data_IF_953096707351
#
_entry.id   IF_953096707351
#
_cell.length_a   1.000
_cell.length_b   1.000
_cell.length_c   1.000
_cell.angle_alpha   90.00
_cell.angle_beta   90.00
_cell.angle_gamma   90.00
#
_symmetry.space_group_name_H-M   'P 1'
#
loop_
_entity.id
_entity.type
_entity.pdbx_description
1 polymer ?
#
# COMPACT_ATOMS: atom_id res chain seq x y z
N UNK A 1 -25.25 18.56 27.74
CA UNK A 1 -25.76 17.26 28.56
C UNK A 1 -26.60 17.86 29.72
N UNK A 2 -27.49 17.23 30.59
CA UNK A 2 -28.56 17.35 31.38
C UNK A 2 -27.06 18.05 32.86
N UNK A 3 -27.30 18.61 33.44
CA UNK A 3 -26.54 19.27 34.25
C UNK A 3 -27.48 19.44 35.68
N UNK A 4 -28.75 19.34 36.17
CA UNK A 4 -29.31 19.57 37.14
C UNK A 4 -30.53 20.42 37.06
N UNK A 5 -31.23 20.57 38.80
CA UNK A 5 -32.10 21.42 38.67
C UNK A 5 -32.03 23.11 38.66
N UNK A 6 -31.77 23.56 38.52
CA UNK A 6 -31.53 24.60 39.37
C UNK A 6 -32.80 25.98 39.19
N UNK A 7 -32.72 26.28 41.06
CA UNK A 7 -33.81 27.32 41.60
C UNK A 7 -34.17 28.78 41.19
N UNK A 8 -33.36 29.28 40.00
CA UNK A 8 -33.48 30.27 39.35
C UNK A 8 -33.39 29.50 37.64
N UNK A 9 -33.98 30.04 36.87
CA UNK A 9 -34.04 29.91 35.28
C UNK A 9 -32.79 30.35 34.53
N UNK A 10 -31.97 31.32 34.81
CA UNK A 10 -30.75 31.69 34.67
C UNK A 10 -29.51 31.31 34.94
N UNK A 11 -29.79 30.17 35.72
CA UNK A 11 -28.90 29.24 36.29
C UNK A 11 -28.20 29.46 37.83
N UNK A 12 -28.11 31.07 37.90
CA UNK A 12 -28.02 31.53 39.06
C UNK A 12 -28.24 31.44 40.34
N UNK A 13 -29.13 30.64 40.99
CA UNK A 13 -29.52 29.85 41.84
C UNK A 13 -28.73 28.67 42.32
N UNK A 14 -29.87 28.35 42.51
CA UNK A 14 -29.10 26.87 43.96
C UNK A 14 -29.10 25.62 43.10
N UNK A 15 -27.74 24.54 42.34
CA UNK A 15 -28.12 23.92 41.47
C UNK A 15 -28.18 22.51 42.12
N UNK A 16 -29.13 21.83 42.06
CA UNK A 16 -29.36 20.48 42.28
C UNK A 16 -29.10 19.02 41.30
N UNK A 17 -27.88 18.48 41.57
CA UNK A 17 -27.90 17.39 40.61
C UNK A 17 -29.01 16.39 39.88
N UNK A 18 -28.88 15.46 39.09
CA UNK A 18 -30.24 14.51 38.70
C UNK A 18 -30.09 13.62 39.96
N UNK A 19 -31.24 13.12 40.44
CA UNK A 19 -31.52 11.97 41.80
C UNK A 19 -30.98 13.01 43.33
N UNK A 20 -30.67 14.00 42.85
CA UNK A 20 -30.37 14.68 45.09
C UNK A 20 -32.00 14.60 45.18
N UNK A 21 -31.64 14.25 46.48
CA UNK A 21 -32.46 14.15 47.91
C UNK A 21 -32.61 15.92 47.87
N UNK A 22 -33.88 16.35 48.37
CA UNK A 22 -33.36 17.78 48.60
C UNK A 22 -34.86 17.82 49.77
N UNK A 23 -34.50 18.58 50.77
CA UNK A 23 -35.54 19.07 51.59
C UNK A 23 -35.71 20.87 52.20
N UNK A 24 -37.00 21.30 52.56
CA UNK A 24 -37.01 22.54 52.72
C UNK A 24 -36.55 23.20 51.63
N UNK A 25 -37.24 23.29 50.44
CA UNK A 25 -37.61 24.03 49.57
C UNK A 25 -38.01 25.23 49.16
N UNK A 26 -39.42 25.09 50.31
CA UNK A 26 -40.31 25.90 50.47
C UNK A 26 -40.99 25.78 51.70
N UNK A 27 -40.79 27.16 52.58
CA UNK A 27 -40.86 27.80 54.26
C UNK A 27 -42.47 27.57 54.62
N UNK A 28 -43.62 27.07 53.45
CA UNK A 28 -45.12 27.05 53.51
C UNK A 28 -45.48 26.00 53.06
N UNK A 29 -46.49 25.18 53.78
CA UNK A 29 -47.41 23.97 53.61
C UNK A 29 -48.45 24.30 52.41
N UNK A 30 -48.63 23.35 51.42
CA UNK A 30 -49.01 23.73 50.32
C UNK A 30 -48.45 24.91 49.17
N UNK A 31 -47.19 24.92 49.70
CA UNK A 31 -46.08 25.62 48.53
C UNK A 31 -45.74 24.95 47.21
N UNK A 32 -45.79 25.91 45.87
CA UNK A 32 -45.36 25.63 44.99
C UNK A 32 -43.50 25.86 44.40
N UNK A 33 -43.00 25.18 44.31
CA UNK A 33 -41.53 25.42 44.21
C UNK A 33 -41.08 24.99 42.57
N UNK A 34 -41.02 26.05 41.90
CA UNK A 34 -40.58 26.16 40.34
C UNK A 34 -38.48 25.59 40.07
N UNK A 35 -38.25 24.58 39.20
CA UNK A 35 -36.91 24.31 39.19
C UNK A 35 -37.25 24.45 37.74
N UNK A 36 -35.60 24.57 37.54
CA UNK A 36 -35.46 24.87 36.16
C UNK A 36 -34.30 23.85 35.30
N UNK A 37 -34.58 23.07 34.56
CA UNK A 37 -33.43 22.19 34.09
C UNK A 37 -32.42 22.82 33.48
N UNK A 38 -31.44 22.56 34.05
CA UNK A 38 -30.46 23.64 33.24
C UNK A 38 -29.06 22.51 32.67
N UNK A 39 -28.25 22.71 31.73
CA UNK A 39 -27.81 21.90 30.59
C UNK A 39 -26.38 22.78 30.58
N UNK A 40 -25.80 21.60 30.66
CA UNK A 40 -24.16 22.26 30.11
C UNK A 40 -23.75 22.03 28.57
N UNK A 41 -22.95 22.75 27.96
CA UNK A 41 -22.82 22.74 26.82
C UNK A 41 -21.78 21.16 26.63
N UNK A 42 -22.60 20.28 25.40
CA UNK A 42 -22.43 19.32 25.26
C UNK A 42 -20.66 19.14 24.67
N UNK A 43 -19.37 19.03 25.32
CA UNK A 43 -18.55 18.94 24.26
C UNK A 43 -18.19 18.05 23.53
N UNK A 44 -17.79 18.60 22.17
CA UNK A 44 -17.81 17.58 21.05
C UNK A 44 -15.95 17.26 21.02
N UNK A 45 -15.97 16.05 20.34
CA UNK A 45 -14.67 16.05 20.06
C UNK A 45 -14.90 15.81 18.49
N UNK A 46 -13.80 16.57 17.25
CA UNK A 46 -13.90 15.87 16.00
C UNK A 46 -12.58 15.00 15.80
N UNK A 47 -13.08 14.22 14.99
CA UNK A 47 -11.67 13.09 14.78
C UNK A 47 -11.72 13.60 13.05
N UNK A 48 -10.55 14.19 12.69
CA UNK A 48 -10.02 13.96 10.97
C UNK A 48 -9.12 12.93 10.89
N UNK A 49 -9.98 12.29 9.81
CA UNK A 49 -8.76 11.15 8.82
C UNK A 49 -8.25 11.44 7.68
N UNK A 50 -6.97 11.40 8.00
CA UNK A 50 -6.02 11.40 7.39
C UNK A 50 -5.28 10.14 6.12
N UNK A 51 -5.88 10.28 5.09
CA UNK A 51 -5.35 9.24 4.20
C UNK A 51 -4.14 9.23 3.63
N UNK A 52 -3.37 10.36 4.23
CA UNK A 52 -1.52 9.90 4.39
C UNK A 52 -0.90 9.84 3.08
N UNK A 53 -1.17 10.08 2.03
CA UNK A 53 -1.12 10.06 0.57
C UNK A 53 -1.81 8.89 -0.34
N UNK A 54 -2.96 8.46 0.33
CA UNK A 54 -4.22 7.53 -0.25
C UNK A 54 -4.81 8.74 -0.76
N UNK A 55 -6.45 8.17 -1.02
CA UNK A 55 -7.50 9.14 -1.73
C UNK A 55 -8.52 8.32 0.31
N UNK A 56 -9.25 9.00 0.17
CA UNK A 56 -9.87 8.59 1.33
C UNK A 56 -11.54 8.70 0.93
N UNK A 57 -11.95 7.17 1.81
CA UNK A 57 -13.36 6.63 1.12
C UNK A 57 -14.39 7.10 2.27
N UNK A 58 -15.35 7.97 2.19
CA UNK A 58 -16.28 8.77 3.53
C UNK A 58 -15.97 10.15 3.50
N UNK A 59 -16.36 10.79 4.93
CA UNK A 59 -16.17 11.57 5.20
C UNK A 59 -14.89 12.04 5.87
N UNK A 60 -13.84 12.98 5.63
CA UNK A 60 -12.81 13.61 6.36
C UNK A 60 -13.36 13.57 7.83
N UNK A 61 -13.96 14.50 8.25
CA UNK A 61 -14.29 14.48 9.72
C UNK A 61 -15.52 13.47 10.13
N UNK A 62 -15.26 13.28 11.37
CA UNK A 62 -16.41 12.64 12.64
C UNK A 62 -16.81 13.48 13.66
N UNK A 63 -17.48 14.12 13.80
CA UNK A 63 -18.15 14.37 15.25
C UNK A 63 -18.66 13.82 16.31
N UNK A 64 -18.08 14.01 17.25
CA UNK A 64 -19.36 13.31 18.35
C UNK A 64 -18.95 13.33 19.67
N UNK A 65 -20.20 13.04 20.97
CA UNK A 65 -19.81 13.75 22.27
C UNK A 65 -19.07 13.27 22.50
N UNK A 66 -18.00 14.29 23.59
CA UNK A 66 -16.69 13.81 24.65
C UNK A 66 -16.97 12.43 25.28
N UNK A 67 -16.11 11.93 25.33
CA UNK A 67 -16.30 10.58 26.12
C UNK A 67 -16.73 9.43 25.56
N UNK A 68 -16.97 10.24 24.33
CA UNK A 68 -17.72 8.75 23.18
C UNK A 68 -16.91 7.66 22.85
N UNK A 69 -17.00 6.48 22.48
CA UNK A 69 -15.74 5.94 21.75
C UNK A 69 -16.59 6.05 20.09
N UNK A 70 -15.09 6.30 19.12
CA UNK A 70 -15.07 6.15 18.06
C UNK A 70 -15.75 5.19 17.40
N UNK A 71 -17.29 5.42 16.96
CA UNK A 71 -17.30 4.54 15.75
C UNK A 71 -16.82 5.06 14.24
N UNK A 72 -15.95 4.27 13.16
CA UNK A 72 -15.79 4.86 12.01
C UNK A 72 -16.28 3.61 10.71
N UNK A 73 -16.56 4.50 9.44
CA UNK A 73 -16.55 3.39 8.31
C UNK A 73 -15.78 3.85 7.49
N UNK A 74 -14.86 4.58 7.41
CA UNK A 74 -14.32 5.50 6.47
C UNK A 74 -12.76 4.49 6.34
N UNK A 75 -12.58 4.49 5.14
CA UNK A 75 -11.51 3.41 4.73
C UNK A 75 -10.84 4.41 3.53
N UNK A 76 -9.44 3.82 3.11
CA UNK A 76 -8.39 4.35 2.64
C UNK A 76 -7.68 3.74 1.00
N UNK A 77 -7.87 3.93 0.01
CA UNK A 77 -7.28 3.25 -1.06
C UNK A 77 -5.59 4.38 -1.34
N UNK A 78 -4.60 3.39 -1.76
CA UNK A 78 -3.48 4.05 -2.11
C UNK A 78 -2.72 2.90 -2.86
N UNK A 79 -2.44 3.46 -4.42
CA UNK A 79 -1.94 2.10 -5.28
C UNK A 79 -0.73 1.54 -5.08
N UNK A 80 -1.04 0.10 -4.88
CA UNK A 80 0.13 -0.43 -5.21
C UNK A 80 0.44 -0.71 -3.28
N UNK A 81 -0.80 -0.50 -2.56
CA UNK A 81 -0.39 -0.82 -1.14
C UNK A 81 -1.89 -1.26 -0.47
N UNK A 82 -1.43 -2.38 0.86
CA UNK A 82 -2.91 -2.73 1.32
C UNK A 82 -3.08 -1.81 2.48
N UNK A 83 -4.51 -1.09 2.67
CA UNK A 83 -4.50 -0.10 3.97
C UNK A 83 -4.61 -1.18 5.15
N UNK A 84 -3.36 -0.51 6.33
CA UNK A 84 -3.56 -1.57 7.59
C UNK A 84 -4.48 -0.91 8.54
N UNK A 85 -5.16 0.36 8.48
CA UNK A 85 -5.87 1.03 9.69
C UNK A 85 -5.59 2.12 9.65
N UNK A 86 -6.35 2.77 10.71
CA UNK A 86 -6.36 3.77 10.94
C UNK A 86 -5.32 3.91 12.28
N UNK A 87 -4.26 5.13 12.87
CA UNK A 87 -2.96 5.48 13.74
C UNK A 87 -3.49 6.19 14.23
N UNK A 88 -2.86 6.67 15.29
CA UNK A 88 -3.02 7.87 16.64
C UNK A 88 -1.99 8.78 16.06
N UNK A 89 -1.01 8.46 15.48
CA UNK A 89 0.06 9.01 14.43
C UNK A 89 0.80 8.91 13.05
N UNK A 90 1.40 9.27 12.23
CA UNK A 90 1.81 9.33 11.15
C UNK A 90 2.73 7.45 11.16
N UNK A 91 3.81 7.83 11.61
CA UNK A 91 5.16 7.30 11.85
C UNK A 91 5.18 5.71 12.39
N UNK A 92 4.68 5.82 13.94
CA UNK A 92 4.60 5.08 15.10
C UNK A 92 3.29 5.07 16.09
N UNK A 93 2.27 5.04 15.46
CA UNK A 93 0.93 4.96 16.02
C UNK A 93 0.51 4.10 16.21
N UNK A 94 -0.24 3.87 17.29
CA UNK A 94 -1.27 2.83 17.73
C UNK A 94 -2.49 2.55 16.91
N UNK A 95 -2.57 1.61 16.36
CA UNK A 95 -3.68 0.99 15.67
C UNK A 95 -4.98 1.54 16.31
N UNK A 96 -6.07 2.46 15.76
CA UNK A 96 -7.66 2.43 16.50
C UNK A 96 -8.19 1.16 15.70
N UNK A 97 -8.61 0.75 16.93
CA UNK A 97 -9.96 -0.29 17.09
C UNK A 97 -11.08 0.29 17.06
N UNK A 98 -12.02 -0.13 15.94
CA UNK A 98 -13.37 1.24 15.98
C UNK A 98 -14.55 0.46 16.78
N UNK A 99 -14.55 1.38 17.38
CA UNK A 99 -15.71 1.22 18.91
C UNK A 99 -15.38 0.98 20.19
N UNK A 100 -13.75 0.67 19.72
CA UNK A 100 -12.92 0.44 21.07
C UNK A 100 -12.29 2.00 21.85
N UNK A 101 -12.12 2.92 20.76
CA UNK A 101 -11.14 3.63 20.98
C UNK A 101 -11.88 5.11 21.38
N UNK A 102 -11.83 5.86 22.35
CA UNK A 102 -12.46 7.58 22.99
C UNK A 102 -11.42 8.36 22.59
N UNK A 103 -11.31 9.54 21.65
CA UNK A 103 -10.86 10.82 21.52
C UNK A 103 -10.62 11.29 23.09
N UNK A 104 -9.55 11.85 23.46
CA UNK A 104 -9.17 12.88 24.74
C UNK A 104 -8.81 13.81 24.34
N UNK A 105 -8.95 14.42 23.30
CA UNK A 105 -8.68 15.79 22.55
C UNK A 105 -10.01 16.00 22.18
N UNK A 106 -10.13 17.52 21.93
CA UNK A 106 -11.03 18.12 21.28
C UNK A 106 -11.25 18.24 19.84
N UNK A 107 -9.82 18.08 19.05
CA UNK A 107 -9.38 17.50 18.06
C UNK A 107 -8.63 16.52 17.85
N UNK A 108 -8.48 15.15 17.01
CA UNK A 108 -7.30 14.32 17.23
C UNK A 108 -7.12 13.95 15.33
N UNK A 109 -6.42 14.43 14.70
CA UNK A 109 -5.54 13.57 13.27
C UNK A 109 -5.68 11.68 13.51
N UNK A 110 -6.15 10.59 13.09
CA UNK A 110 -5.85 9.43 12.57
C UNK A 110 -5.55 9.26 11.33
N UNK A 111 -4.43 8.66 10.65
CA UNK A 111 -3.48 8.66 10.10
C UNK A 111 -3.40 7.37 9.04
N UNK A 112 -3.85 6.97 8.11
CA UNK A 112 -3.83 5.90 7.11
C UNK A 112 -2.75 5.12 7.01
N UNK A 113 -2.51 3.82 7.58
CA UNK A 113 -1.21 3.60 7.23
C UNK A 113 -1.46 1.92 6.41
N UNK A 114 0.16 1.86 5.76
CA UNK A 114 0.10 1.27 4.53
C UNK A 114 1.21 0.16 4.50
N UNK A 115 0.62 -0.85 4.11
CA UNK A 115 1.67 -1.81 3.77
C UNK A 115 1.99 -2.16 2.33
N UNK A 116 2.95 -2.09 2.12
CA UNK A 116 3.70 -2.25 0.42
C UNK A 116 3.13 -3.50 0.20
N UNK A 117 2.38 -3.66 -1.11
CA UNK A 117 1.47 -4.68 -1.68
C UNK A 117 2.70 -5.98 -2.54
N UNK A 118 3.24 -7.08 -1.66
CA UNK A 118 4.21 -8.41 -2.12
C UNK A 118 3.41 -8.98 -3.75
N UNK A 119 4.07 -9.06 -4.62
CA UNK A 119 3.94 -9.69 -5.71
C UNK A 119 5.02 -10.95 -5.98
N UNK A 120 4.06 -11.46 -7.56
CA UNK A 120 5.12 -12.56 -7.50
C UNK A 120 5.49 -12.30 -9.14
N UNK A 121 6.87 -12.50 -9.76
CA UNK A 121 7.11 -12.58 -11.33
C UNK A 121 7.60 -14.15 -11.47
N UNK A 122 6.28 -14.48 -12.34
CA UNK A 122 6.47 -16.24 -12.65
C UNK A 122 7.59 -15.84 -14.17
N UNK A 123 8.79 -16.83 -14.39
CA UNK A 123 9.15 -16.88 -15.70
C UNK A 123 9.02 -18.34 -16.27
N UNK A 124 8.58 -18.23 -17.72
CA UNK A 124 7.93 -19.44 -18.79
C UNK A 124 9.15 -19.45 -19.83
N UNK A 125 9.04 -20.34 -19.80
CA UNK A 125 10.00 -20.65 -20.72
C UNK A 125 9.82 -20.30 -22.81
N UNK A 126 8.27 -20.92 -22.64
CA UNK A 126 7.84 -20.22 -23.87
C UNK A 126 8.12 -21.02 -25.20
N UNK A 127 8.54 -22.11 -25.40
CA UNK A 127 9.00 -23.24 -25.96
C UNK A 127 10.71 -23.41 -26.15
N UNK A 128 11.54 -22.78 -25.33
CA UNK A 128 12.79 -23.26 -24.61
C UNK A 128 12.79 -24.27 -23.57
N UNK A 129 14.01 -24.71 -23.36
CA UNK A 129 13.63 -25.91 -22.41
C UNK A 129 14.05 -25.27 -21.03
N UNK A 130 13.57 -25.62 -19.78
CA UNK A 130 14.05 -25.70 -18.62
C UNK A 130 13.04 -25.81 -17.95
N UNK A 131 12.57 -25.83 -16.18
CA UNK A 131 11.29 -25.75 -15.86
C UNK A 131 10.92 -24.21 -14.92
N UNK A 132 10.22 -23.58 -15.17
CA UNK A 132 9.27 -22.42 -14.60
C UNK A 132 9.65 -22.46 -13.65
N UNK A 133 10.01 -20.48 -12.92
CA UNK A 133 10.46 -20.44 -11.83
C UNK A 133 9.61 -19.32 -11.52
N UNK A 134 9.96 -18.60 -10.69
CA UNK A 134 9.53 -17.45 -9.96
C UNK A 134 10.13 -16.48 -9.08
N UNK A 135 9.80 -14.78 -8.85
CA UNK A 135 10.84 -14.55 -7.92
C UNK A 135 9.85 -13.63 -7.30
N UNK A 136 10.08 -13.37 -5.84
CA UNK A 136 9.55 -12.16 -5.23
C UNK A 136 9.77 -11.04 -5.27
N UNK A 137 8.91 -9.82 -5.49
CA UNK A 137 9.24 -8.16 -5.50
C UNK A 137 8.15 -7.45 -4.51
N UNK A 138 8.31 -6.50 -4.02
CA UNK A 138 7.53 -5.88 -3.53
C UNK A 138 7.51 -4.16 -3.63
N UNK A 139 6.07 -3.62 -3.76
CA UNK A 139 5.68 -2.84 -4.51
C UNK A 139 6.90 -1.20 -4.06
N UNK A 140 7.14 -0.75 -5.03
CA UNK A 140 7.57 0.71 -4.76
C UNK A 140 9.70 0.38 -4.53
N UNK A 141 9.68 -1.18 -4.73
CA UNK A 141 11.26 -1.44 -4.44
C UNK A 141 11.93 -1.68 -5.68
N UNK A 142 12.57 -0.95 -5.97
CA UNK A 142 13.11 -1.61 -7.92
C UNK A 142 14.44 -2.88 -7.61
N UNK A 143 14.52 -3.68 -8.30
CA UNK A 143 15.03 -5.20 -7.88
C UNK A 143 15.49 -5.55 -9.66
N UNK A 144 16.55 -6.36 -9.85
CA UNK A 144 16.74 -6.75 -11.07
C UNK A 144 16.40 -8.21 -10.82
N UNK A 145 15.58 -7.97 -12.44
CA UNK A 145 15.54 -10.22 -12.74
C UNK A 145 16.07 -10.86 -12.32
N UNK A 146 16.38 -11.70 -11.57
CA UNK A 146 17.34 -13.04 -11.46
C UNK A 146 17.72 -13.35 -13.04
N UNK A 147 18.53 -14.27 -13.80
CA UNK A 147 19.26 -14.77 -14.67
C UNK A 147 18.68 -15.23 -15.05
N UNK A 148 18.27 -15.36 -16.25
CA UNK A 148 17.78 -16.46 -17.25
C UNK A 148 18.05 -18.13 -16.99
N UNK A 149 17.22 -19.24 -16.42
CA UNK A 149 17.56 -20.37 -16.57
C UNK A 149 17.18 -21.44 -17.86
N UNK A 150 16.49 -20.71 -18.27
CA UNK A 150 16.45 -21.25 -20.06
C UNK A 150 16.93 -21.51 -20.51
N UNK A 151 17.13 -22.56 -21.59
CA UNK A 151 18.05 -23.10 -22.61
C UNK A 151 17.22 -23.29 -23.84
N UNK A 152 17.84 -22.18 -24.66
CA UNK A 152 17.80 -22.70 -26.29
C UNK A 152 18.87 -22.63 -27.39
N UNK A 153 19.05 -24.03 -27.70
CA UNK A 153 20.35 -24.27 -28.01
C UNK A 153 20.73 -23.14 -29.20
N UNK A 154 22.16 -22.50 -29.01
CA UNK A 154 22.77 -21.49 -30.05
C UNK A 154 22.82 -19.92 -29.94
N UNK A 155 21.54 -19.95 -28.42
CA UNK A 155 20.83 -18.78 -28.39
C UNK A 155 21.04 -17.88 -27.34
N UNK A 156 20.89 -17.30 -26.42
CA UNK A 156 21.26 -16.49 -25.41
C UNK A 156 19.74 -15.40 -25.11
N UNK A 157 19.05 -15.38 -24.26
CA UNK A 157 18.04 -14.75 -23.88
C UNK A 157 18.21 -13.27 -23.77
N UNK A 158 17.49 -12.31 -24.79
CA UNK A 158 17.62 -11.19 -24.49
C UNK A 158 16.85 -10.05 -24.37
N UNK A 159 15.54 -11.12 -23.85
CA UNK A 159 14.21 -10.21 -23.76
C UNK A 159 12.94 -11.15 -23.32
N UNK A 160 12.70 -10.91 -21.97
CA UNK A 160 11.10 -11.35 -21.42
C UNK A 160 10.22 -10.01 -22.32
N UNK A 161 9.15 -11.29 -22.24
CA UNK A 161 7.71 -10.12 -22.94
C UNK A 161 6.91 -9.76 -21.82
N UNK A 162 5.98 -9.42 -21.63
CA UNK A 162 4.71 -9.61 -20.67
C UNK A 162 3.52 -10.85 -21.60
N UNK A 163 3.51 -11.09 -22.74
CA UNK A 163 2.74 -12.15 -23.26
C UNK A 163 3.28 -13.03 -24.20
N UNK A 164 3.34 -13.61 -23.96
CA UNK A 164 3.14 -15.50 -24.80
C UNK A 164 3.94 -15.20 -26.24
N UNK A 165 2.74 -14.74 -26.71
CA UNK A 165 3.58 -13.85 -28.31
C UNK A 165 4.24 -12.65 -29.14
N UNK A 166 4.58 -12.19 -27.80
CA UNK A 166 5.78 -11.50 -27.99
C UNK A 166 5.08 -9.56 -27.98
N UNK A 167 4.08 -9.12 -28.23
CA UNK A 167 2.96 -8.33 -28.40
C UNK A 167 3.03 -7.67 -27.33
N UNK A 168 3.61 -8.08 -26.12
CA UNK A 168 3.64 -7.22 -24.41
C UNK A 168 4.38 -6.37 -24.82
N UNK A 169 4.78 -5.98 -23.16
CA UNK A 169 6.19 -5.67 -22.97
C UNK A 169 7.53 -6.09 -23.38
N UNK A 170 8.90 -5.68 -23.80
CA UNK A 170 9.68 -6.34 -23.44
C UNK A 170 10.69 -5.73 -21.86
N UNK A 171 11.40 -6.40 -21.62
CA UNK A 171 12.12 -6.71 -20.28
C UNK A 171 13.13 -7.43 -21.00
N UNK A 172 14.88 -6.93 -20.52
CA UNK A 172 16.20 -7.57 -20.65
C UNK A 172 16.26 -8.27 -19.68
N UNK A 173 16.71 -9.20 -19.94
CA UNK A 173 17.39 -10.42 -19.02
C UNK A 173 18.23 -9.47 -17.92
N UNK A 174 18.28 -10.11 -16.91
CA UNK A 174 18.62 -9.19 -15.68
C UNK A 174 18.76 -7.92 -15.68
N UNK A 175 17.21 -7.51 -16.06
CA UNK A 175 16.80 -5.59 -16.08
C UNK A 175 16.40 -5.53 -14.45
N UNK A 176 16.49 -4.18 -14.53
CA UNK A 176 16.71 -3.28 -13.35
C UNK A 176 14.64 -3.06 -13.66
N UNK A 177 13.87 -3.49 -12.79
CA UNK A 177 12.32 -3.72 -12.50
C UNK A 177 11.93 -2.98 -11.53
N UNK A 178 10.55 -1.96 -11.80
CA UNK A 178 9.68 -1.58 -10.56
C UNK A 178 8.28 -1.19 -10.64
N UNK A 179 7.77 -2.29 -9.84
CA UNK A 179 6.02 -2.07 -10.14
C UNK A 179 5.32 -2.65 -11.12
N UNK A 180 5.77 -3.83 -11.32
CA UNK A 180 4.91 -4.52 -12.32
C UNK A 180 3.82 -5.09 -12.22
N UNK A 181 3.06 -5.10 -11.12
CA UNK A 181 1.51 -4.78 -10.96
C UNK A 181 1.58 -4.33 -9.34
N UNK A 182 0.61 -3.83 -9.19
CA UNK A 182 0.20 -3.02 -8.00
C UNK A 182 -0.82 -3.66 -7.36
N UNK A 183 -1.39 -5.06 -7.72
CA UNK A 183 -1.90 -5.97 -7.15
C UNK A 183 -1.50 -6.84 -5.83
N UNK A 184 -1.87 -6.42 -4.83
CA UNK A 184 -1.66 -7.59 -3.58
C UNK A 184 -1.54 -9.04 -3.80
N UNK A 185 -0.58 -9.78 -3.99
CA UNK A 185 -0.31 -11.74 -4.03
C UNK A 185 -0.29 -11.36 -5.37
N UNK A 186 -0.42 -10.43 -6.38
CA UNK A 186 -0.52 -10.50 -7.97
C UNK A 186 0.14 -11.70 -8.04
N UNK A 187 -0.01 -12.16 -9.65
CA UNK A 187 1.13 -12.99 -10.15
C UNK A 187 1.26 -12.40 -11.79
N UNK A 188 2.50 -11.90 -11.85
CA UNK A 188 2.95 -11.48 -13.78
C UNK A 188 3.69 -12.50 -14.15
N UNK A 189 3.40 -13.03 -15.33
CA UNK A 189 3.89 -14.07 -16.15
C UNK A 189 4.85 -13.37 -17.12
N UNK A 190 6.01 -13.50 -16.97
CA UNK A 190 6.90 -13.05 -18.30
C UNK A 190 7.34 -14.22 -19.15
N UNK A 191 7.22 -13.83 -20.36
CA UNK A 191 7.41 -15.18 -21.01
C UNK A 191 9.16 -14.81 -22.10
N UNK A 192 9.57 -15.82 -22.18
CA UNK A 192 11.33 -15.76 -22.46
C UNK A 192 10.43 -15.87 -24.53
N UNK A 193 10.88 -14.55 -24.99
CA UNK A 193 10.53 -14.11 -26.24
C UNK A 193 11.72 -14.29 -27.17
N UNK A 194 12.42 -12.83 -26.39
CA UNK A 194 13.61 -12.31 -27.32
C UNK A 194 14.83 -13.02 -27.19
N UNK A 195 15.31 -13.72 -28.69
CA UNK A 195 16.90 -14.58 -28.41
C UNK A 195 17.85 -13.93 -29.33
N UNK A 196 19.18 -13.70 -28.76
CA UNK A 196 19.64 -13.29 -29.86
C UNK A 196 20.94 -14.46 -30.03
N UNK A 197 21.00 -14.78 -31.23
CA UNK A 197 22.28 -16.02 -31.68
C UNK A 197 23.69 -15.60 -30.84
N UNK A 198 24.02 -16.85 -30.53
CA UNK A 198 25.19 -16.68 -30.33
C UNK A 198 26.34 -16.05 -31.41
N UNK A 199 27.10 -15.76 -31.19
CA UNK A 199 28.70 -15.19 -32.07
C UNK A 199 29.53 -15.83 -31.51
N UNK A 200 30.23 -16.49 -31.97
CA UNK A 200 32.02 -16.95 -31.51
C UNK A 200 32.98 -15.63 -32.07
N UNK A 201 34.24 -15.42 -31.57
CA UNK A 201 35.25 -15.02 -32.46
C UNK A 201 36.10 -15.67 -32.89
N UNK A 202 36.24 -15.97 -33.85
CA UNK A 202 37.17 -16.85 -34.18
C UNK A 202 38.64 -16.03 -34.77
N UNK A 203 39.83 -16.31 -34.30
CA UNK A 203 41.14 -15.63 -35.03
C UNK A 203 41.74 -16.47 -35.66
N UNK A 204 42.86 -16.00 -36.47
CA UNK A 204 43.45 -16.76 -37.03
C UNK A 204 45.17 -16.10 -36.76
N UNK A 205 46.10 -16.87 -36.95
CA UNK A 205 47.04 -15.91 -36.48
C UNK A 205 48.30 -17.08 -37.34
N UNK A 206 48.88 -16.76 -38.32
CA UNK A 206 50.17 -17.45 -38.84
C UNK A 206 51.14 -16.71 -39.80
N UNK A 207 52.17 -15.97 -38.60
CA UNK A 207 53.38 -15.84 -38.65
C UNK A 207 53.38 -14.33 -38.91
N UNK A 208 51.99 -13.49 -39.31
CA UNK A 208 51.57 -12.15 -39.94
C UNK A 208 50.24 -11.24 -38.75
N UNK A 209 49.81 -10.19 -38.91
CA UNK A 209 48.47 -10.20 -38.49
C UNK A 209 47.52 -11.05 -38.03
N UNK A 210 47.21 -10.70 -36.50
CA UNK A 210 46.03 -11.49 -36.35
C UNK A 210 44.91 -11.31 -37.60
N UNK A 211 43.83 -12.07 -37.54
CA UNK A 211 42.46 -12.17 -38.29
C UNK A 211 41.60 -12.04 -37.54
N UNK A 212 40.36 -11.46 -37.48
CA UNK A 212 39.84 -11.96 -36.55
C UNK A 212 37.92 -11.58 -37.38
N UNK A 213 36.83 -12.89 -37.27
CA UNK A 213 35.33 -12.65 -37.94
C UNK A 213 34.96 -13.61 -36.46
N UNK A 214 33.63 -13.13 -36.77
CA UNK A 214 32.50 -13.47 -35.67
C UNK A 214 31.63 -14.81 -36.33
N UNK A 215 31.78 -15.69 -35.67
CA UNK A 215 31.00 -16.75 -36.46
C UNK A 215 29.55 -17.14 -35.55
N UNK A 216 28.59 -17.05 -35.76
CA UNK A 216 27.14 -17.47 -36.05
C UNK A 216 27.06 -18.90 -35.41
N UNK A 217 26.10 -18.98 -34.86
CA UNK A 217 26.21 -20.53 -34.13
C UNK A 217 25.10 -21.42 -35.01
N UNK A 218 26.06 -22.14 -35.78
CA UNK A 218 25.68 -23.29 -36.28
C UNK A 218 25.68 -22.84 -38.09
N UNK A 219 26.28 -21.79 -38.36
CA UNK A 219 26.66 -21.63 -39.67
C UNK A 219 28.05 -22.08 -40.26
N UNK A 220 27.83 -22.30 -41.58
CA UNK A 220 28.90 -22.77 -41.91
C UNK A 220 30.02 -21.95 -42.77
N UNK A 221 31.47 -22.03 -42.30
CA UNK A 221 32.46 -21.10 -42.41
C UNK A 221 33.39 -21.39 -43.05
N UNK A 222 33.88 -21.63 -44.73
CA UNK A 222 35.19 -21.77 -45.43
C UNK A 222 36.59 -21.32 -44.81
N UNK A 223 37.27 -21.70 -44.37
CA UNK A 223 38.76 -20.64 -44.00
C UNK A 223 39.59 -21.24 -45.39
N UNK A 224 39.94 -20.45 -46.48
CA UNK A 224 40.99 -20.37 -47.39
C UNK A 224 42.55 -20.06 -47.00
N UNK A 225 43.54 -20.48 -46.68
CA UNK A 225 44.99 -20.33 -46.77
C UNK A 225 45.47 -19.74 -47.90
N UNK A 226 45.82 -18.80 -48.25
CA UNK A 226 46.38 -18.01 -49.46
C UNK A 226 47.93 -18.26 -49.55
N UNK A 227 48.50 -19.45 -49.88
CA UNK A 227 49.88 -19.12 -49.88
C UNK A 227 50.35 -18.37 -50.62
N UNK A 228 51.53 -17.40 -50.59
CA UNK A 228 51.92 -16.69 -51.58
C UNK A 228 53.41 -17.18 -51.77
#
# INVERSE_FOLDING_TARGET
MFSGWNTAADGTGTLYANNSAVVNLASADGATVTLYAQWVESSQCVVIFDPAGGMLSGTQTLTLSSGSALVFTQTATRLGYTFSGWFDSEADGNKIENGAWVPQSAETTLYAHWTPNRYIVAFEPNGATGEPYTQEFVYGVAQNLVPCKFEKTGYLLATWNTEADGSGKDYGNIANVLNLTSESNGCITLYACGWNLQSYLFTVQNNGPVKSMYLEYGAEYSVTLIEK
#
